data_IF_813423401693
#
_entry.id   IF_813423401693
#
_cell.length_a   1.000
_cell.length_b   1.000
_cell.length_c   1.000
_cell.angle_alpha   90.00
_cell.angle_beta   90.00
_cell.angle_gamma   90.00
#
_symmetry.space_group_name_H-M   'P 1'
#
loop_
_entity.id
_entity.type
_entity.pdbx_description
1 polymer ?
#
# COMPACT_ATOMS: atom_id res chain seq x y z
N UNK A 1 13.37 18.17 22.99
CA UNK A 1 12.77 19.19 22.53
C UNK A 1 12.04 20.00 22.54
N UNK A 2 11.69 21.12 22.92
CA UNK A 2 10.59 21.89 22.49
C UNK A 2 10.14 21.70 21.32
N UNK A 3 8.34 21.60 21.25
CA UNK A 3 8.00 21.31 19.92
C UNK A 3 6.58 22.02 19.61
N UNK A 4 5.98 22.61 20.92
CA UNK A 4 4.96 23.50 21.14
C UNK A 4 4.61 24.44 22.54
N UNK A 5 3.64 25.22 22.63
CA UNK A 5 3.32 25.59 23.82
C UNK A 5 2.10 25.05 24.15
N UNK A 6 1.77 24.84 25.65
CA UNK A 6 0.49 24.54 26.26
C UNK A 6 -0.73 25.24 25.25
N UNK A 7 -0.64 26.95 25.44
CA UNK A 7 -1.82 27.57 24.85
C UNK A 7 -2.10 27.24 23.46
N UNK A 8 -1.25 26.41 22.84
CA UNK A 8 -1.45 25.93 21.30
C UNK A 8 -2.53 25.15 20.84
N UNK A 9 -2.65 24.59 22.25
CA UNK A 9 -3.67 22.99 21.93
C UNK A 9 -4.73 22.66 23.02
N UNK A 10 -5.59 23.03 22.71
CA UNK A 10 -6.54 23.19 23.70
C UNK A 10 -7.42 22.30 24.30
N UNK A 11 -7.63 21.94 25.22
CA UNK A 11 -8.40 20.28 25.42
C UNK A 11 -9.54 20.17 24.55
N UNK A 12 -9.02 18.75 24.50
CA UNK A 12 -9.44 17.70 23.06
C UNK A 12 -9.31 18.19 21.64
N UNK A 13 -8.04 19.02 21.88
CA UNK A 13 -7.33 19.65 20.55
C UNK A 13 -6.37 18.65 20.09
N UNK A 14 -5.87 18.56 19.20
CA UNK A 14 -4.48 17.91 18.73
C UNK A 14 -3.90 18.59 17.74
N UNK A 15 -2.60 18.65 17.39
CA UNK A 15 -1.51 19.38 17.01
C UNK A 15 -0.27 18.53 16.22
N UNK A 16 -0.38 18.73 14.59
CA UNK A 16 0.70 17.94 14.09
C UNK A 16 1.95 19.27 14.46
N UNK A 17 3.41 18.23 14.90
CA UNK A 17 4.55 18.80 14.97
C UNK A 17 5.70 18.77 14.22
N UNK A 18 6.56 18.33 14.19
CA UNK A 18 7.79 17.71 13.25
C UNK A 18 8.83 17.81 14.51
N UNK A 19 9.50 16.51 14.86
CA UNK A 19 10.76 16.42 15.67
C UNK A 19 11.63 15.52 14.74
N UNK A 20 13.10 15.92 14.19
CA UNK A 20 14.16 15.16 13.68
C UNK A 20 13.41 13.98 12.43
N UNK A 21 12.48 15.07 11.91
CA UNK A 21 12.04 14.39 10.45
C UNK A 21 10.74 13.28 10.75
N UNK A 22 10.48 13.13 12.24
CA UNK A 22 9.02 12.04 12.31
C UNK A 22 7.92 13.37 12.59
N UNK A 23 6.76 13.09 11.98
CA UNK A 23 5.39 13.55 12.21
C UNK A 23 4.86 13.14 13.51
N UNK A 24 4.24 14.08 14.33
CA UNK A 24 4.12 13.56 15.60
C UNK A 24 2.55 14.07 15.91
N UNK A 25 1.49 13.36 16.12
CA UNK A 25 0.54 14.23 16.67
C UNK A 25 0.51 14.46 18.26
N UNK A 26 0.46 15.64 18.68
CA UNK A 26 0.19 16.22 19.93
C UNK A 26 -1.19 16.01 20.37
N UNK A 27 -1.46 15.62 22.03
CA UNK A 27 -3.50 15.44 21.88
C UNK A 27 -3.12 15.46 23.08
N UNK A 28 -3.86 17.07 23.13
CA UNK A 28 -4.32 17.38 24.86
C UNK A 28 -5.79 16.80 25.50
N UNK A 29 -5.72 16.02 26.16
CA UNK A 29 -6.51 14.66 26.92
C UNK A 29 -6.75 16.08 28.41
N UNK A 30 -7.78 16.52 28.67
CA UNK A 30 -7.99 17.26 30.20
C UNK A 30 -6.82 17.57 30.59
N UNK A 31 -5.91 18.57 29.85
CA UNK A 31 -4.77 19.44 30.15
C UNK A 31 -3.72 18.37 30.38
N UNK A 32 -3.77 17.11 30.59
CA UNK A 32 -2.52 16.34 30.12
C UNK A 32 -2.31 15.87 28.48
N UNK A 33 -0.99 16.32 28.14
CA UNK A 33 -0.38 16.42 27.01
C UNK A 33 0.07 14.66 26.62
N UNK A 34 -0.16 14.40 25.35
CA UNK A 34 0.12 12.84 25.02
C UNK A 34 0.70 13.21 23.52
N UNK A 35 1.82 12.38 23.22
CA UNK A 35 2.17 12.15 21.72
C UNK A 35 2.73 10.96 21.33
N UNK A 36 1.96 10.57 20.03
CA UNK A 36 1.99 9.51 19.35
C UNK A 36 2.58 10.22 17.89
N UNK A 37 2.52 8.76 17.20
CA UNK A 37 3.21 9.03 15.12
C UNK A 37 2.13 9.54 14.66
N UNK A 38 1.90 10.43 13.71
CA UNK A 38 0.63 11.12 13.15
C UNK A 38 0.14 10.23 12.30
N UNK A 39 1.26 9.64 11.82
CA UNK A 39 0.80 8.81 10.37
C UNK A 39 0.87 7.17 10.72
N UNK A 40 -0.78 7.38 10.47
CA UNK A 40 -1.82 6.07 11.19
C UNK A 40 -0.84 4.51 10.20
N UNK A 41 -0.89 3.63 11.31
CA UNK A 41 -0.15 2.40 10.80
C UNK A 41 -1.17 1.41 9.86
N UNK A 42 -2.42 1.86 9.67
CA UNK A 42 -3.48 1.45 8.86
C UNK A 42 -2.81 1.86 7.37
N UNK A 43 -2.77 3.26 6.90
CA UNK A 43 -2.69 3.40 5.67
C UNK A 43 -2.08 5.42 5.23
N UNK A 44 -1.39 4.96 6.57
CA UNK A 44 -0.69 7.14 6.31
C UNK A 44 -1.58 8.09 6.63
N UNK A 45 -3.24 8.00 7.23
CA UNK A 45 -3.75 8.98 7.39
C UNK A 45 -3.66 9.84 8.25
N UNK A 46 -3.38 11.60 8.51
CA UNK A 46 -3.05 12.24 9.74
C UNK A 46 -4.21 12.23 10.92
N UNK A 47 -3.21 11.18 11.73
CA UNK A 47 -4.19 11.24 12.98
C UNK A 47 -4.58 12.89 13.94
N UNK A 48 -3.43 13.59 13.90
CA UNK A 48 -4.02 15.26 14.17
C UNK A 48 -5.05 15.82 13.52
N UNK A 49 -5.35 15.14 12.39
CA UNK A 49 -7.13 15.91 11.27
C UNK A 49 -8.05 15.10 12.01
N UNK A 50 -8.31 13.75 12.40
CA UNK A 50 -8.74 13.32 13.38
C UNK A 50 -9.93 13.81 14.41
N UNK A 51 -10.39 12.76 15.35
CA UNK A 51 -11.03 12.98 16.14
C UNK A 51 -10.17 12.92 17.68
N UNK A 52 -10.36 13.29 18.89
CA UNK A 52 -10.55 12.66 20.54
C UNK A 52 -11.36 12.47 21.43
N UNK A 53 -11.52 11.72 21.91
CA UNK A 53 -12.38 10.91 22.74
C UNK A 53 -12.05 10.38 23.35
N UNK A 54 -11.91 10.91 25.12
CA UNK A 54 -11.63 10.43 25.91
C UNK A 54 -9.28 9.94 25.91
N UNK A 55 -9.26 8.93 25.82
CA UNK A 55 -8.23 8.38 25.89
C UNK A 55 -8.03 8.03 23.98
N UNK A 56 -8.52 7.89 23.15
CA UNK A 56 -8.55 7.47 21.82
C UNK A 56 -8.24 8.85 20.82
N UNK A 57 -8.07 8.24 20.07
CA UNK A 57 -7.41 9.55 18.51
C UNK A 57 -8.26 8.38 17.50
N UNK A 58 -9.12 9.17 16.66
CA UNK A 58 -9.50 8.34 15.44
C UNK A 58 -9.38 8.41 13.89
N UNK A 59 -8.58 8.01 13.68
CA UNK A 59 -8.02 8.07 11.87
C UNK A 59 -9.27 8.54 11.45
N UNK A 60 -8.84 9.71 10.36
CA UNK A 60 -10.17 10.40 9.62
C UNK A 60 -10.23 9.83 8.92
N UNK A 61 -9.32 8.78 7.99
CA UNK A 61 -9.36 8.43 6.72
C UNK A 61 -10.44 7.03 7.06
N UNK A 62 -10.12 6.08 7.61
CA UNK A 62 -10.92 5.11 8.08
C UNK A 62 -11.65 4.29 9.39
N UNK A 63 -11.45 5.42 10.28
CA UNK A 63 -12.04 5.39 11.51
C UNK A 63 -11.18 4.17 12.58
N UNK A 64 -9.69 3.95 12.17
CA UNK A 64 -8.70 3.40 13.10
C UNK A 64 -8.72 3.68 14.11
N UNK A 65 -8.82 3.54 15.56
CA UNK A 65 -8.55 4.19 17.07
C UNK A 65 -7.83 3.41 17.69
N UNK A 66 -6.87 4.47 18.44
CA UNK A 66 -5.60 4.23 18.90
C UNK A 66 -5.72 4.82 20.46
N UNK A 67 -5.17 3.95 21.46
CA UNK A 67 -5.14 4.62 22.66
C UNK A 67 -3.50 6.21 22.80
N UNK A 68 -4.25 7.14 22.74
CA UNK A 68 -3.18 7.86 23.44
C UNK A 68 -2.04 7.59 24.09
N UNK A 69 -1.94 6.59 25.13
CA UNK A 69 -1.55 6.79 26.27
C UNK A 69 -0.66 5.36 25.68
N UNK A 70 -0.60 4.80 25.53
CA UNK A 70 -0.25 3.38 24.82
C UNK A 70 0.19 3.15 23.35
N UNK A 71 -0.67 3.35 22.39
CA UNK A 71 -0.17 3.46 21.02
C UNK A 71 -1.40 2.35 20.66
N UNK A 72 -1.79 1.73 21.57
CA UNK A 72 -2.54 -0.05 21.01
C UNK A 72 -3.85 0.57 20.46
N UNK A 73 -3.89 0.14 19.26
CA UNK A 73 -5.14 -0.30 18.45
C UNK A 73 -5.92 -0.35 19.08
N UNK A 74 -7.42 0.25 19.51
CA UNK A 74 -8.55 -0.02 20.02
C UNK A 74 -9.58 -0.30 19.42
N UNK A 75 -9.56 0.35 17.85
CA UNK A 75 -10.76 0.20 16.83
C UNK A 75 -9.81 -0.04 15.19
N UNK A 76 -10.15 -1.23 14.75
CA UNK A 76 -9.52 -1.43 13.25
C UNK A 76 -10.44 -0.61 12.38
N UNK A 77 -9.45 -0.67 11.29
CA UNK A 77 -8.84 -1.84 10.41
C UNK A 77 -7.23 -1.33 10.83
N UNK A 78 -6.64 -0.45 11.46
CA UNK A 78 -5.18 -0.85 11.86
C UNK A 78 -4.69 -2.24 12.60
N UNK A 79 -3.86 -2.42 12.58
CA UNK A 79 -2.79 -3.63 13.15
C UNK A 79 -2.20 -3.66 13.92
N UNK A 80 -1.55 -2.50 13.79
CA UNK A 80 -0.33 -2.02 14.45
C UNK A 80 -0.73 -0.82 15.31
N UNK A 81 0.14 -0.61 16.52
CA UNK A 81 0.28 0.38 17.33
C UNK A 81 0.55 1.16 16.80
N UNK A 82 0.53 2.36 17.36
CA UNK A 82 1.66 3.99 17.02
C UNK A 82 2.25 3.83 17.76
N UNK A 83 3.38 4.33 17.77
CA UNK A 83 4.86 4.41 18.32
C UNK A 83 4.11 5.61 18.95
N UNK A 84 4.51 5.58 20.88
CA UNK A 84 4.70 7.15 21.27
C UNK A 84 5.88 7.47 22.05
N UNK A 85 5.79 8.91 22.44
CA UNK A 85 6.34 9.85 22.97
C UNK A 85 6.67 10.10 24.24
N UNK A 86 7.33 10.23 25.18
CA UNK A 86 7.61 11.21 26.32
C UNK A 86 7.20 12.25 26.29
N UNK A 87 6.31 12.81 26.95
CA UNK A 87 5.75 14.15 26.80
C UNK A 87 5.97 14.90 27.81
N UNK A 88 6.86 16.20 28.53
CA UNK A 88 7.03 16.88 29.39
C UNK A 88 6.51 18.74 28.99
N UNK A 89 5.89 18.53 30.13
CA UNK A 89 5.52 20.05 30.06
C UNK A 89 6.44 20.65 31.15
N UNK A 90 7.38 21.73 30.67
CA UNK A 90 8.35 23.42 31.38
C UNK A 90 7.56 24.52 31.38
N UNK A 91 6.95 24.74 32.38
CA UNK A 91 6.20 26.24 32.03
C UNK A 91 5.20 26.30 30.83
N UNK A 92 5.26 26.66 30.05
CA UNK A 92 4.34 26.97 28.81
C UNK A 92 4.71 26.04 27.49
N UNK A 93 5.96 25.19 27.83
CA UNK A 93 6.62 24.52 26.78
C UNK A 93 6.42 23.03 26.63
N UNK A 94 5.67 22.61 25.18
CA UNK A 94 5.64 21.34 25.34
C UNK A 94 7.14 20.71 25.24
N UNK A 95 7.52 19.48 25.86
CA UNK A 95 8.69 18.98 24.97
C UNK A 95 8.55 17.55 24.87
N UNK A 96 9.19 16.75 24.33
CA UNK A 96 9.01 15.63 23.50
C UNK A 96 10.60 15.28 23.91
N UNK A 97 10.58 13.59 24.31
CA UNK A 97 11.62 12.80 23.77
C UNK A 97 11.20 12.03 23.49
N UNK A 98 12.36 11.67 22.70
CA UNK A 98 12.11 9.72 22.01
C UNK A 98 12.44 8.64 23.14
N UNK A 99 11.32 7.67 23.88
CA UNK A 99 11.38 7.08 24.52
C UNK A 99 12.81 6.11 24.11
N UNK A 100 13.62 6.07 24.76
CA UNK A 100 15.16 5.02 24.17
C UNK A 100 14.87 3.89 25.44
N UNK A 101 14.00 3.07 25.11
CA UNK A 101 13.55 1.59 25.84
C UNK A 101 12.97 0.67 25.35
N UNK A 102 13.92 -0.13 24.72
CA UNK A 102 13.84 -1.69 25.11
C UNK A 102 14.17 -2.35 23.75
N UNK A 103 15.26 -3.12 24.42
CA UNK A 103 16.18 -3.94 23.26
C UNK A 103 17.18 -3.31 22.09
N UNK A 104 18.40 -3.25 22.31
CA UNK A 104 19.36 -3.25 21.31
C UNK A 104 19.62 -4.44 19.52
N UNK A 105 18.59 -4.96 20.23
CA UNK A 105 18.67 -6.44 19.00
C UNK A 105 17.36 -6.68 18.15
N UNK A 106 16.56 -5.87 19.00
CA UNK A 106 15.15 -5.31 17.93
C UNK A 106 15.28 -4.21 17.21
N UNK A 107 16.51 -2.91 17.61
CA UNK A 107 16.85 -2.16 16.50
C UNK A 107 17.47 -2.10 15.18
N UNK A 108 18.08 -3.52 15.26
CA UNK A 108 18.95 -3.83 13.90
C UNK A 108 17.65 -4.16 12.46
N UNK A 109 16.75 -4.75 13.01
CA UNK A 109 15.58 -4.76 12.11
C UNK A 109 14.55 -3.79 11.90
N UNK A 110 14.41 -2.55 12.35
CA UNK A 110 13.72 -1.42 12.35
C UNK A 110 14.75 -0.15 12.18
N UNK A 111 14.94 -0.71 10.80
CA UNK A 111 15.61 0.55 10.19
C UNK A 111 14.08 0.84 9.38
N UNK A 112 13.69 1.82 10.47
CA UNK A 112 12.20 2.75 9.54
C UNK A 112 12.81 3.68 8.23
N UNK A 113 12.96 3.42 7.58
CA UNK A 113 13.20 4.62 6.53
C UNK A 113 12.33 5.11 6.40
N UNK A 114 13.02 6.81 7.14
CA UNK A 114 12.50 8.29 7.30
C UNK A 114 11.82 7.99 5.62
N UNK A 115 10.46 8.60 5.40
CA UNK A 115 10.15 8.82 3.86
C UNK A 115 11.19 9.97 3.76
N UNK A 116 11.71 9.71 2.87
CA UNK A 116 12.89 10.28 2.35
C UNK A 116 11.88 10.84 0.86
N UNK A 117 12.10 12.70 0.82
CA UNK A 117 11.27 12.67 -0.17
C UNK A 117 12.45 12.74 -1.18
N UNK A 118 12.23 12.65 -2.23
CA UNK A 118 12.96 12.56 -3.98
C UNK A 118 12.12 13.30 -4.85
N UNK A 119 12.76 13.59 -5.50
CA UNK A 119 12.65 14.49 -7.15
C UNK A 119 12.78 13.15 -7.91
N UNK A 120 11.56 12.68 -8.56
CA UNK A 120 11.69 11.76 -10.23
C UNK A 120 11.41 12.29 -11.23
N UNK A 121 12.01 11.44 -12.46
CA UNK A 121 11.66 12.59 -13.64
C UNK A 121 10.70 11.41 -14.36
N UNK A 122 9.60 11.80 -14.90
CA UNK A 122 8.77 10.85 -15.33
C UNK A 122 9.68 10.55 -16.83
N UNK A 123 10.01 9.13 -16.91
CA UNK A 123 10.93 8.65 -18.37
C UNK A 123 10.17 8.21 -19.44
N UNK A 124 8.88 7.87 -19.23
CA UNK A 124 7.68 7.18 -20.06
C UNK A 124 6.31 6.99 -19.32
N UNK A 125 5.11 7.38 -20.63
CA UNK A 125 3.86 7.04 -20.04
C UNK A 125 3.40 6.38 -20.93
N UNK A 126 2.73 5.72 -20.75
CA UNK A 126 1.98 4.39 -21.71
C UNK A 126 -0.08 4.18 -20.90
N UNK A 127 -0.45 4.49 -21.78
CA UNK A 127 -1.75 3.95 -21.87
C UNK A 127 -2.18 2.62 -22.32
N UNK A 128 -3.01 1.68 -21.30
CA UNK A 128 -3.50 0.67 -21.87
C UNK A 128 -4.57 0.76 -23.15
N UNK A 129 -4.18 0.35 -24.40
CA UNK A 129 -5.41 0.35 -25.04
C UNK A 129 -6.84 -0.07 -25.01
N UNK A 130 -7.81 0.46 -24.98
CA UNK A 130 -9.12 0.04 -24.96
C UNK A 130 -9.17 -0.03 -23.33
N UNK A 131 -8.82 1.00 -22.83
CA UNK A 131 -9.14 0.84 -21.15
C UNK A 131 -8.52 2.04 -21.07
N UNK A 132 -9.40 2.91 -19.38
CA UNK A 132 -8.92 3.59 -18.23
C UNK A 132 -7.62 3.90 -18.30
N UNK A 133 -6.87 3.06 -18.34
CA UNK A 133 -5.20 2.47 -16.78
C UNK A 133 -4.06 2.88 -18.11
N UNK A 134 -3.65 3.98 -17.17
CA UNK A 134 -2.32 4.66 -17.50
C UNK A 134 -0.88 4.33 -16.82
N UNK A 135 -0.05 3.77 -16.75
CA UNK A 135 1.55 3.38 -16.14
C UNK A 135 2.16 4.87 -16.92
N UNK A 136 2.88 4.76 -15.48
CA UNK A 136 3.77 6.04 -15.20
C UNK A 136 5.46 5.06 -15.18
N UNK A 137 6.60 5.06 -15.91
CA UNK A 137 7.96 5.02 -15.80
C UNK A 137 8.62 6.10 -14.99
N UNK A 138 9.16 6.24 -13.82
CA UNK A 138 10.38 6.82 -13.30
C UNK A 138 11.77 6.91 -13.53
N UNK A 139 12.36 7.52 -14.07
CA UNK A 139 13.72 7.46 -14.04
C UNK A 139 14.05 7.63 -12.34
N UNK A 140 15.21 6.48 -11.96
CA UNK A 140 16.19 6.70 -10.75
C UNK A 140 17.70 7.20 -11.10
N UNK A 141 18.00 7.89 -12.12
CA UNK A 141 19.47 8.85 -12.43
C UNK A 141 19.41 9.69 -11.61
N UNK A 142 18.58 10.57 -10.86
CA UNK A 142 18.69 11.23 -10.01
C UNK A 142 19.54 11.25 -8.38
N UNK A 143 19.88 10.22 -8.72
CA UNK A 143 20.69 9.34 -7.36
C UNK A 143 21.92 9.11 -8.19
N UNK A 144 22.21 10.70 -7.81
CA UNK A 144 23.89 10.58 -7.57
C UNK A 144 25.15 9.29 -8.21
N UNK A 145 25.77 10.37 -9.57
CA UNK A 145 27.06 9.10 -9.53
C UNK A 145 27.48 8.08 -8.25
N UNK A 146 28.40 7.27 -8.10
CA UNK A 146 28.61 6.61 -6.84
C UNK A 146 29.23 7.25 -5.91
N UNK A 147 29.40 8.09 -5.79
CA UNK A 147 30.01 9.43 -4.52
C UNK A 147 29.45 10.31 -3.77
N UNK A 148 27.91 9.93 -4.19
CA UNK A 148 26.83 11.38 -3.52
C UNK A 148 26.30 10.50 -2.26
N UNK A 149 26.55 11.58 -0.65
CA UNK A 149 25.92 10.72 0.15
C UNK A 149 24.21 10.80 0.03
N UNK A 150 23.80 11.11 -1.13
CA UNK A 150 22.46 10.93 -1.26
C UNK A 150 21.15 10.07 -0.75
N UNK A 151 20.93 9.71 -0.18
CA UNK A 151 19.71 8.33 0.38
C UNK A 151 19.42 7.52 -1.38
N UNK A 152 19.84 6.30 -1.43
CA UNK A 152 18.76 5.60 -2.85
C UNK A 152 17.06 5.22 -1.96
N UNK A 153 16.45 5.48 -3.47
CA UNK A 153 14.83 5.31 -2.81
C UNK A 153 14.52 3.96 -2.89
N UNK A 154 14.80 2.82 -1.89
CA UNK A 154 14.95 1.47 -1.16
C UNK A 154 13.91 1.15 -1.28
N UNK A 155 13.05 0.12 -1.44
CA UNK A 155 11.56 0.06 -1.11
C UNK A 155 11.43 -1.86 -0.99
N UNK A 156 10.73 -2.35 -0.45
CA UNK A 156 10.42 -3.84 -0.10
C UNK A 156 9.12 -4.15 -1.04
N UNK A 157 8.84 -5.22 -2.02
CA UNK A 157 8.12 -5.33 -3.30
C UNK A 157 6.18 -5.03 -2.14
N UNK A 158 5.23 -4.75 -2.97
CA UNK A 158 4.03 -4.10 -1.87
C UNK A 158 4.06 -2.96 -1.53
N UNK A 159 5.25 -2.07 -1.23
CA UNK A 159 5.07 -0.93 -0.97
C UNK A 159 4.84 0.16 -1.78
N UNK A 160 4.14 1.52 -1.37
CA UNK A 160 3.66 2.71 -1.92
C UNK A 160 4.46 3.94 -1.68
N UNK A 161 4.00 5.09 -2.63
CA UNK A 161 4.80 5.99 -2.13
C UNK A 161 3.97 6.80 -2.78
N UNK A 162 4.04 8.28 -1.79
CA UNK A 162 3.08 9.73 -2.52
C UNK A 162 3.81 10.36 -3.13
N UNK A 163 2.66 10.99 -4.79
CA UNK A 163 3.33 11.63 -5.34
C UNK A 163 2.86 13.34 -5.81
N UNK A 164 3.63 13.98 -5.31
CA UNK A 164 3.17 15.58 -5.20
C UNK A 164 3.13 15.94 -7.08
N UNK A 165 2.61 15.67 -7.87
CA UNK A 165 2.54 16.43 -9.33
C UNK A 165 2.39 18.02 -9.26
N UNK A 166 2.35 18.70 -8.20
CA UNK A 166 2.32 20.56 -8.24
C UNK A 166 0.88 21.17 -8.39
N UNK A 167 1.15 21.93 -8.44
CA UNK A 167 -0.47 22.54 -8.57
C UNK A 167 -1.64 21.73 -9.59
N UNK A 168 -2.96 21.55 -8.92
CA UNK A 168 -3.58 20.90 -9.03
C UNK A 168 -4.89 21.76 -9.37
N UNK A 169 -5.41 22.37 -10.11
CA UNK A 169 -6.73 23.31 -9.84
C UNK A 169 -8.01 22.58 -9.52
N UNK A 170 -8.56 23.15 -8.32
CA UNK A 170 -10.07 22.29 -7.73
C UNK A 170 -9.89 20.87 -7.51
N UNK A 171 -8.73 20.51 -7.44
CA UNK A 171 -8.76 18.94 -6.69
C UNK A 171 -8.70 19.11 -4.92
N UNK A 172 -10.44 18.40 -4.53
CA UNK A 172 -10.31 18.85 -2.52
C UNK A 172 -9.22 18.21 -2.01
N UNK A 173 -8.73 17.41 -2.50
CA UNK A 173 -7.91 16.33 -1.98
C UNK A 173 -6.11 16.54 -2.43
N UNK A 174 -5.69 18.45 -2.94
CA UNK A 174 -4.94 18.51 -3.10
C UNK A 174 -3.81 17.87 -4.03
N UNK A 175 -2.53 17.86 -4.23
CA UNK A 175 -1.91 17.89 -5.58
C UNK A 175 -0.66 16.32 -5.21
N UNK A 176 -1.29 15.58 -3.78
CA UNK A 176 -0.29 14.66 -3.47
C UNK A 176 -1.32 13.31 -3.17
N UNK A 177 -0.52 12.32 -4.16
CA UNK A 177 -2.07 10.67 -3.99
C UNK A 177 -0.77 10.02 -3.93
N UNK A 178 -1.25 9.13 -3.00
CA UNK A 178 -0.16 7.81 -3.21
C UNK A 178 -0.76 6.40 -4.46
N UNK A 179 0.66 6.05 -4.53
CA UNK A 179 0.17 5.40 -5.41
C UNK A 179 1.42 3.43 -5.14
N UNK A 180 0.91 2.35 -5.30
CA UNK A 180 1.53 0.98 -5.05
C UNK A 180 2.48 1.23 -6.17
N UNK A 181 3.70 0.81 -5.75
CA UNK A 181 4.91 1.18 -6.92
C UNK A 181 5.03 -0.62 -7.07
N UNK A 182 4.83 -0.65 -8.60
CA UNK A 182 4.36 -1.97 -9.66
C UNK A 182 5.35 -2.15 -10.28
N UNK A 183 6.64 -1.58 -10.04
CA UNK A 183 7.90 -1.79 -10.16
C UNK A 183 8.87 -2.99 -8.87
N UNK A 184 9.58 -3.79 -9.75
CA UNK A 184 10.35 -4.49 -8.41
C UNK A 184 11.91 -3.57 -8.00
N UNK A 185 11.76 -3.83 -7.09
CA UNK A 185 13.45 -3.50 -6.35
C UNK A 185 14.19 -3.80 -7.23
N UNK A 186 14.38 -4.48 -7.75
CA UNK A 186 15.43 -5.48 -8.69
C UNK A 186 15.03 -4.59 -10.31
N UNK A 187 14.48 -3.27 -10.89
CA UNK A 187 14.43 -2.89 -11.54
C UNK A 187 14.77 -1.12 -11.51
N UNK A 188 15.62 -0.99 -12.73
CA UNK A 188 16.47 0.23 -12.74
C UNK A 188 14.94 1.49 -12.81
N UNK A 189 13.87 1.23 -12.30
CA UNK A 189 13.10 2.62 -12.50
C UNK A 189 11.62 2.16 -11.82
N UNK A 190 10.93 3.29 -11.37
CA UNK A 190 9.81 3.19 -10.70
C UNK A 190 8.32 3.48 -11.15
N UNK A 191 7.82 2.36 -10.82
CA UNK A 191 6.11 2.33 -12.15
C UNK A 191 5.33 2.38 -10.99
N UNK A 192 4.38 2.96 -11.64
CA UNK A 192 2.48 2.98 -10.55
C UNK A 192 2.00 2.77 -11.90
N UNK A 193 0.69 2.15 -12.05
CA UNK A 193 -0.28 2.41 -12.79
C UNK A 193 -1.57 2.72 -12.20
N UNK A 194 -2.28 3.61 -12.62
CA UNK A 194 -3.91 4.01 -11.92
C UNK A 194 -4.59 4.21 -13.65
N UNK A 195 -6.01 4.02 -13.04
CA UNK A 195 -6.89 3.90 -13.93
C UNK A 195 -7.26 5.84 -13.82
N UNK A 196 -7.46 6.12 -15.17
CA UNK A 196 -7.53 7.44 -15.45
C UNK A 196 -9.57 7.76 -15.53
N UNK A 197 -9.60 8.23 -14.04
CA UNK A 197 -10.83 8.58 -14.08
C UNK A 197 -11.29 10.21 -13.62
N UNK A 198 -12.46 10.80 -13.31
CA UNK A 198 -12.67 11.94 -13.48
C UNK A 198 -11.97 12.41 -12.02
N UNK A 199 -10.81 12.86 -11.82
CA UNK A 199 -10.77 13.65 -10.78
C UNK A 199 -9.54 14.75 -11.48
N UNK A 200 -9.37 16.16 -10.88
CA UNK A 200 -9.03 16.82 -11.39
C UNK A 200 -6.97 16.33 -11.35
N UNK A 201 -6.49 15.63 -10.18
CA UNK A 201 -5.30 15.33 -10.12
C UNK A 201 -4.76 14.20 -11.30
N UNK A 202 -5.91 13.04 -11.20
CA UNK A 202 -5.80 12.18 -12.62
C UNK A 202 -5.83 12.62 -14.07
N UNK A 203 -6.55 13.67 -14.55
CA UNK A 203 -6.40 14.75 -15.62
C UNK A 203 -5.28 15.51 -15.68
N UNK A 204 -4.67 15.64 -14.31
CA UNK A 204 -3.10 16.49 -14.52
C UNK A 204 -2.04 15.54 -14.94
N UNK A 205 -2.04 14.47 -13.85
CA UNK A 205 -1.38 13.00 -14.32
C UNK A 205 -0.98 12.60 -15.33
N UNK A 206 -2.62 12.52 -16.25
CA UNK A 206 -2.54 11.78 -17.33
C UNK A 206 -1.64 13.14 -18.70
N UNK A 207 -1.67 14.22 -18.05
CA UNK A 207 -1.29 15.60 -18.79
C UNK A 207 0.33 16.23 -18.90
N UNK A 208 1.06 15.19 -17.93
CA UNK A 208 2.25 15.10 -17.68
C UNK A 208 3.55 14.26 -18.72
N UNK A 209 4.36 14.96 -19.20
CA UNK A 209 4.97 14.42 -20.49
C UNK A 209 6.02 13.77 -19.91
N UNK A 210 7.03 12.98 -20.88
CA UNK A 210 8.03 12.65 -20.33
C UNK A 210 9.22 13.85 -19.99
N UNK A 211 9.94 13.83 -18.89
CA UNK A 211 10.99 14.84 -18.82
C UNK A 211 10.53 15.57 -17.66
N UNK A 212 9.64 15.70 -17.45
CA UNK A 212 8.90 16.19 -16.00
C UNK A 212 9.39 16.02 -14.46
N UNK A 213 9.52 16.48 -14.08
CA UNK A 213 9.81 16.27 -12.80
C UNK A 213 8.72 16.20 -11.32
N UNK A 214 8.79 14.85 -10.83
CA UNK A 214 7.71 14.68 -9.65
C UNK A 214 8.09 14.69 -8.29
N UNK A 215 7.85 15.36 -7.31
CA UNK A 215 8.29 14.78 -6.01
C UNK A 215 7.78 13.53 -5.36
N UNK A 216 8.32 13.38 -4.98
CA UNK A 216 7.98 11.80 -4.25
C UNK A 216 8.36 11.51 -2.88
N UNK A 217 7.56 10.89 -1.82
CA UNK A 217 7.66 10.85 -0.50
C UNK A 217 7.46 9.52 -0.50
N UNK A 218 8.40 8.87 0.33
CA UNK A 218 8.04 7.08 0.97
C UNK A 218 9.00 6.43 1.03
N UNK A 219 9.42 5.00 0.53
CA UNK A 219 8.63 4.35 0.36
C UNK A 219 7.58 4.14 1.93
N UNK A 220 6.48 3.70 1.65
CA UNK A 220 5.55 3.27 2.86
C UNK A 220 4.73 2.07 2.59
N UNK A 221 3.98 1.60 3.78
CA UNK A 221 2.69 0.59 3.57
C UNK A 221 3.95 -0.69 4.17
N UNK A 222 2.69 -1.25 4.94
CA UNK A 222 3.29 -2.89 5.31
C UNK A 222 2.76 -4.18 4.68
N UNK A 223 2.36 -3.88 3.88
CA UNK A 223 0.98 -4.61 2.60
C UNK A 223 2.79 -5.65 1.56
N UNK A 224 3.63 -5.82 2.63
CA UNK A 224 5.02 -6.41 1.54
C UNK A 224 4.75 -7.83 1.82
N UNK A 225 5.42 -8.53 1.10
CA UNK A 225 5.77 -10.30 0.92
C UNK A 225 6.47 -10.48 2.16
N UNK A 226 6.13 -11.52 2.73
CA UNK A 226 6.78 -12.46 4.14
C UNK A 226 7.82 -13.20 3.45
N UNK A 227 9.23 -12.90 4.53
CA UNK A 227 10.26 -13.83 4.34
C UNK A 227 10.59 -15.37 4.77
N UNK A 228 9.71 -15.99 5.07
CA UNK A 228 9.55 -17.17 5.45
C UNK A 228 9.09 -18.05 4.14
N UNK A 229 9.60 -18.15 3.31
CA UNK A 229 9.60 -19.41 2.13
C UNK A 229 9.11 -20.23 2.12
N UNK A 230 9.25 -20.95 3.54
CA UNK A 230 8.36 -22.56 3.68
C UNK A 230 6.80 -22.32 3.45
N UNK A 231 6.47 -20.98 3.45
CA UNK A 231 4.98 -20.65 3.61
C UNK A 231 4.65 -20.58 1.55
N UNK A 232 3.35 -21.11 1.67
CA UNK A 232 3.12 -20.35 -0.19
C UNK A 232 2.21 -19.36 0.35
N UNK A 233 2.69 -18.11 -0.73
CA UNK A 233 1.80 -17.07 -0.99
C UNK A 233 1.04 -17.00 -2.09
N UNK A 234 -0.64 -16.67 -1.17
CA UNK A 234 -1.97 -16.84 -2.45
C UNK A 234 -1.88 -15.27 -2.38
N UNK A 235 -1.86 -14.75 -3.86
CA UNK A 235 -2.19 -13.56 -4.57
C UNK A 235 -3.89 -13.30 -4.77
N UNK A 236 -4.94 -12.57 -4.42
CA UNK A 236 -6.01 -12.27 -4.81
C UNK A 236 -6.34 -11.03 -5.10
N UNK A 237 -6.29 -10.80 -6.89
CA UNK A 237 -6.34 -9.47 -6.94
C UNK A 237 -7.49 -8.91 -7.82
N UNK A 238 -7.73 -8.25 -7.79
CA UNK A 238 -9.14 -7.44 -8.59
C UNK A 238 -8.42 -6.34 -9.41
N UNK A 239 -8.76 -6.41 -10.76
CA UNK A 239 -8.24 -5.03 -11.95
C UNK A 239 -7.21 -4.30 -11.37
N UNK A 240 -6.73 -3.00 -11.29
CA UNK A 240 -5.58 -1.72 -10.84
C UNK A 240 -5.37 -3.02 -9.67
N UNK A 241 -5.55 -3.58 -8.35
CA UNK A 241 -5.24 -4.02 -7.48
C UNK A 241 -4.24 -5.26 -7.53
N UNK A 242 -3.67 -5.43 -8.90
CA UNK A 242 -2.52 -6.58 -9.55
C UNK A 242 -1.41 -5.39 -9.10
N UNK A 243 -1.20 -4.17 -9.00
CA UNK A 243 0.29 -3.75 -8.86
C UNK A 243 1.28 -3.97 -7.91
N UNK A 244 0.43 -4.56 -6.47
CA UNK A 244 1.63 -4.80 -5.78
C UNK A 244 2.42 -6.35 -5.71
N UNK A 245 1.26 -6.89 -6.54
CA UNK A 245 1.51 -8.57 -7.24
C UNK A 245 2.73 -8.53 -8.32
N UNK A 246 2.49 -7.41 -9.19
CA UNK A 246 3.51 -7.35 -10.38
C UNK A 246 4.86 -7.36 -9.68
N UNK A 247 4.95 -5.95 -8.71
CA UNK A 247 6.19 -5.75 -7.95
C UNK A 247 6.87 -7.42 -6.92
N UNK A 248 6.18 -7.96 -6.72
CA UNK A 248 6.41 -9.17 -5.17
C UNK A 248 6.81 -10.20 -6.82
N UNK A 249 6.22 -10.79 -7.26
CA UNK A 249 6.48 -11.31 -8.64
C UNK A 249 7.95 -11.78 -9.23
N UNK A 250 7.55 -10.03 -9.83
CA UNK A 250 8.79 -9.77 -10.31
C UNK A 250 10.18 -9.90 -9.42
N UNK A 251 10.15 -9.41 -8.37
CA UNK A 251 11.09 -9.65 -7.32
C UNK A 251 11.42 -11.20 -7.39
N UNK A 252 10.43 -12.02 -6.80
CA UNK A 252 10.58 -13.48 -6.67
C UNK A 252 11.63 -14.24 -7.37
N UNK A 253 11.08 -13.45 -8.84
CA UNK A 253 11.53 -14.07 -10.14
C UNK A 253 12.67 -13.64 -10.22
N UNK A 254 13.08 -12.55 -10.23
CA UNK A 254 14.43 -12.42 -10.50
C UNK A 254 15.68 -13.04 -9.58
N UNK A 255 15.09 -12.26 -8.50
CA UNK A 255 15.96 -13.21 -7.15
C UNK A 255 15.88 -14.31 -6.98
N UNK A 256 15.35 -15.32 -7.78
CA UNK A 256 15.17 -17.02 -8.14
C UNK A 256 14.74 -17.26 -6.51
N UNK A 257 13.75 -16.89 -6.00
CA UNK A 257 13.24 -17.13 -4.51
C UNK A 257 12.80 -18.24 -4.10
N UNK A 258 12.98 -19.32 -3.12
CA UNK A 258 12.14 -20.69 -3.57
C UNK A 258 10.72 -20.33 -3.00
N UNK A 259 10.16 -19.50 -2.92
CA UNK A 259 8.67 -19.27 -2.84
C UNK A 259 7.67 -19.12 -3.37
N UNK A 260 6.59 -20.35 -3.13
CA UNK A 260 5.58 -21.27 -4.15
C UNK A 260 4.63 -19.62 -4.04
N UNK A 261 4.01 -19.45 -5.33
CA UNK A 261 3.26 -18.21 -5.22
C UNK A 261 1.99 -19.03 -6.42
N UNK A 262 0.80 -18.73 -5.67
CA UNK A 262 -0.35 -18.82 -6.97
C UNK A 262 -1.03 -17.25 -6.94
N UNK A 263 -1.66 -17.03 -7.81
CA UNK A 263 -2.09 -15.76 -8.09
C UNK A 263 -3.32 -15.99 -8.87
N UNK A 264 -4.28 -15.62 -8.66
CA UNK A 264 -5.91 -15.27 -8.79
C UNK A 264 -5.93 -13.75 -9.40
N UNK A 265 -5.69 -13.86 -10.60
CA UNK A 265 -6.41 -12.08 -11.22
C UNK A 265 -7.91 -11.73 -12.01
N UNK A 266 -8.53 -11.50 -11.23
CA UNK A 266 -9.64 -11.42 -11.66
C UNK A 266 -9.89 -9.91 -12.16
N UNK A 267 -10.66 -9.59 -13.26
CA UNK A 267 -10.89 -8.46 -13.95
C UNK A 267 -11.97 -8.99 -14.74
N UNK A 268 -12.57 -7.58 -15.08
CA UNK A 268 -13.92 -7.29 -16.13
C UNK A 268 -13.97 -7.97 -17.11
N UNK A 269 -13.15 -8.11 -17.98
CA UNK A 269 -12.89 -8.80 -19.48
C UNK A 269 -10.98 -8.90 -19.52
N UNK A 270 -10.87 -9.58 -20.74
CA UNK A 270 -9.45 -9.60 -21.19
C UNK A 270 -9.05 -8.36 -21.30
N UNK A 271 -9.59 -7.01 -22.17
CA UNK A 271 -8.24 -6.20 -22.05
C UNK A 271 -8.44 -5.63 -20.96
N UNK A 272 -8.63 -5.75 -19.64
CA UNK A 272 -8.57 -5.42 -18.49
C UNK A 272 -7.30 -5.96 -17.90
N UNK A 273 -7.15 -6.96 -18.25
CA UNK A 273 -5.71 -7.93 -17.66
C UNK A 273 -4.63 -6.89 -17.69
N UNK A 274 -4.00 -6.47 -16.66
CA UNK A 274 -3.04 -5.58 -16.98
C UNK A 274 -1.84 -6.52 -16.48
N UNK A 275 -0.57 -6.52 -17.00
CA UNK A 275 0.82 -7.17 -17.29
C UNK A 275 0.46 -8.47 -17.47
N UNK A 276 -0.81 -8.54 -18.21
CA UNK A 276 -0.66 -10.45 -18.43
C UNK A 276 0.93 -11.02 -19.19
N UNK A 277 1.19 -10.07 -20.58
CA UNK A 277 2.23 -10.92 -20.40
C UNK A 277 3.81 -10.80 -19.73
N UNK A 278 4.08 -10.05 -19.11
CA UNK A 278 4.90 -10.27 -17.69
C UNK A 278 4.59 -11.21 -17.12
N UNK A 279 3.43 -11.28 -16.24
CA UNK A 279 2.98 -12.81 -15.62
C UNK A 279 3.53 -14.12 -15.93
N UNK A 280 2.93 -14.27 -17.78
CA UNK A 280 3.20 -15.14 -18.17
C UNK A 280 4.71 -15.52 -18.55
N UNK A 281 4.98 -14.34 -19.18
CA UNK A 281 7.17 -14.48 -18.90
C UNK A 281 7.94 -15.15 -17.64
N UNK A 282 7.14 -14.17 -16.04
CA UNK A 282 7.21 -14.61 -15.04
C UNK A 282 7.18 -16.34 -14.68
N UNK A 283 6.01 -16.20 -15.01
CA UNK A 283 5.51 -18.10 -14.95
C UNK A 283 6.55 -18.89 -15.78
N UNK A 284 7.04 -18.75 -17.10
CA UNK A 284 7.62 -19.77 -17.84
C UNK A 284 9.23 -19.52 -16.84
N UNK A 285 9.84 -18.61 -16.28
CA UNK A 285 10.80 -18.67 -16.19
C UNK A 285 10.94 -19.04 -14.62
N UNK A 286 9.76 -19.13 -13.86
CA UNK A 286 9.44 -19.48 -12.52
C UNK A 286 9.03 -21.10 -11.98
N UNK A 287 9.19 -21.83 -11.72
CA UNK A 287 8.27 -22.93 -11.42
C UNK A 287 7.25 -23.01 -10.43
N UNK A 288 7.99 -22.41 -9.37
CA UNK A 288 6.89 -22.01 -8.29
C UNK A 288 5.60 -21.06 -8.54
N UNK A 289 5.60 -19.92 -9.73
CA UNK A 289 4.71 -19.70 -9.89
C UNK A 289 3.36 -19.97 -10.84
N UNK A 290 2.06 -19.93 -10.19
CA UNK A 290 1.11 -19.87 -10.91
C UNK A 290 0.44 -19.00 -11.07
N UNK A 291 0.13 -18.88 -12.27
CA UNK A 291 -1.25 -17.21 -12.74
C UNK A 291 -2.52 -17.72 -13.18
N UNK A 292 -3.54 -17.78 -12.52
CA UNK A 292 -4.89 -18.07 -13.12
C UNK A 292 -5.45 -16.72 -13.13
N UNK A 293 -6.15 -16.23 -13.92
CA UNK A 293 -7.06 -15.07 -14.90
C UNK A 293 -8.14 -15.73 -14.71
N UNK A 294 -8.95 -14.92 -14.10
CA UNK A 294 -10.59 -15.02 -14.38
C UNK A 294 -11.44 -13.64 -14.85
N UNK A 295 -12.69 -14.08 -16.12
CA UNK A 295 -12.99 -12.68 -16.59
C UNK A 295 -14.28 -12.76 -15.75
N UNK A 296 -15.03 -11.75 -15.60
CA UNK A 296 -16.39 -12.00 -14.98
C UNK A 296 -17.84 -11.03 -15.48
N UNK A 297 -16.99 -10.36 -16.83
CA UNK A 297 -18.48 -9.59 -17.58
C UNK A 297 -19.56 -10.70 -17.81
N UNK A 298 -19.50 -11.78 -17.77
CA UNK A 298 -20.52 -12.75 -18.45
C UNK A 298 -21.35 -13.11 -17.30
N UNK A 299 -21.38 -12.42 -16.13
CA UNK A 299 -22.40 -13.13 -15.56
C UNK A 299 -23.78 -12.53 -15.69
N UNK A 300 -24.20 -11.53 -16.08
CA UNK A 300 -25.29 -11.01 -16.50
C UNK A 300 -25.92 -10.76 -18.00
N UNK A 301 -25.12 -11.22 -19.27
CA UNK A 301 -25.77 -11.19 -20.30
C UNK A 301 -24.98 -12.14 -20.69
N UNK A 302 -24.89 -13.62 -20.47
CA UNK A 302 -24.30 -14.68 -21.08
C UNK A 302 -25.28 -14.76 -22.84
N UNK A 303 -24.68 -14.43 -24.10
CA UNK A 303 -24.95 -15.25 -25.20
C UNK A 303 -24.48 -16.51 -25.07
N UNK A 304 -25.23 -17.45 -24.94
CA UNK A 304 -24.88 -18.90 -25.26
C UNK A 304 -24.62 -19.34 -26.69
N UNK A 305 -23.25 -19.65 -26.03
CA UNK A 305 -21.82 -19.69 -27.01
C UNK A 305 -20.76 -18.40 -27.23
N UNK A 306 -20.17 -17.67 -26.99
CA UNK A 306 -19.27 -17.16 -28.22
C UNK A 306 -18.31 -17.70 -28.99
N UNK A 307 -17.90 -17.39 -29.88
CA UNK A 307 -16.95 -18.11 -31.27
C UNK A 307 -16.15 -18.12 -30.06
N UNK A 308 -15.95 -20.08 -30.09
CA UNK A 308 -14.78 -21.29 -29.54
C UNK A 308 -13.28 -20.41 -29.74
N UNK A 309 -12.52 -19.71 -29.31
CA UNK A 309 -11.23 -19.76 -29.42
C UNK A 309 -10.67 -18.88 -28.93
N UNK A 310 -10.79 -17.97 -28.05
CA UNK A 310 -9.85 -16.97 -27.55
C UNK A 310 -9.56 -17.24 -25.86
N UNK A 311 -10.56 -17.47 -24.70
CA UNK A 311 -10.19 -17.21 -23.61
C UNK A 311 -9.95 -18.92 -23.35
N UNK A 312 -8.47 -18.89 -22.29
CA UNK A 312 -8.72 -19.91 -22.09
C UNK A 312 -8.61 -20.15 -20.47
N UNK A 313 -8.85 -18.94 -19.62
CA UNK A 313 -9.09 -18.53 -18.61
C UNK A 313 -10.19 -19.40 -17.61
N UNK A 314 -10.62 -18.85 -16.23
CA UNK A 314 -11.36 -19.14 -15.47
C UNK A 314 -12.61 -18.10 -16.22
N UNK A 315 -13.51 -18.31 -15.64
CA UNK A 315 -14.94 -17.24 -15.77
C UNK A 315 -15.74 -17.49 -14.87
N UNK A 316 -16.59 -16.04 -14.32
CA UNK A 316 -16.49 -15.68 -12.65
C UNK A 316 -16.13 -15.35 -12.20
N UNK A 317 -16.54 -14.84 -10.86
CA UNK A 317 -15.73 -14.05 -9.58
C UNK A 317 -15.17 -15.50 -9.30
N UNK A 318 -13.72 -14.90 -7.88
CA UNK A 318 -13.29 -16.06 -7.61
C UNK A 318 -14.01 -16.48 -6.27
N UNK A 319 -14.33 -17.86 -6.50
CA UNK A 319 -15.36 -18.29 -5.61
C UNK A 319 -14.31 -19.30 -5.05
N UNK A 320 -15.27 -20.54 -4.25
CA UNK A 320 -14.55 -21.37 -3.17
C UNK A 320 -14.09 -22.81 -4.53
N UNK A 321 -15.01 -23.09 -5.08
CA UNK A 321 -14.68 -24.08 -6.29
C UNK A 321 -13.71 -23.61 -6.93
N UNK A 322 -13.37 -22.44 -7.85
CA UNK A 322 -12.52 -21.94 -8.14
C UNK A 322 -10.89 -22.13 -7.33
N UNK A 323 -10.96 -21.42 -5.77
CA UNK A 323 -9.65 -21.82 -4.57
C UNK A 323 -9.66 -23.63 -4.71
N UNK A 324 -10.65 -24.19 -4.19
CA UNK A 324 -10.28 -25.63 -4.53
C UNK A 324 -9.65 -25.89 -5.40
N UNK A 325 -10.03 -26.01 -6.82
CA UNK A 325 -9.72 -26.46 -7.93
C UNK A 325 -8.06 -26.31 -7.87
N UNK A 326 -7.76 -24.66 -7.64
CA UNK A 326 -6.26 -24.70 -8.07
C UNK A 326 -5.29 -24.48 -7.26
N UNK A 327 -5.81 -24.40 -5.89
CA UNK A 327 -5.22 -25.25 -4.79
C UNK A 327 -5.14 -26.49 -3.95
N UNK A 328 -5.42 -27.36 -5.02
CA UNK A 328 -5.64 -28.90 -4.23
C UNK A 328 -3.92 -28.71 -4.10
N UNK A 329 -3.00 -28.61 -4.51
CA UNK A 329 -1.63 -29.04 -3.70
C UNK A 329 -1.12 -28.21 -3.10
N UNK A 330 -1.91 -27.15 -2.41
CA UNK A 330 -1.23 -26.64 -1.62
C UNK A 330 -1.62 -26.63 0.08
N UNK A 331 -0.69 -26.38 1.13
CA UNK A 331 -1.04 -26.39 2.11
C UNK A 331 -1.77 -25.13 2.75
N UNK A 332 -3.07 -24.65 2.71
CA UNK A 332 -3.96 -23.74 3.06
C UNK A 332 -3.90 -23.31 4.56
N UNK A 333 -3.34 -24.09 5.49
CA UNK A 333 -3.15 -23.71 6.96
C UNK A 333 -1.27 -23.04 7.25
N UNK A 334 -0.48 -23.20 5.72
CA UNK A 334 0.51 -22.96 6.04
C UNK A 334 1.08 -21.85 4.68
N UNK A 335 0.11 -20.85 4.69
CA UNK A 335 0.18 -19.88 3.64
C UNK A 335 -0.26 -18.72 3.92
N UNK A 336 0.41 -17.65 3.35
CA UNK A 336 -0.33 -16.47 3.30
C UNK A 336 -1.29 -15.83 2.18
N UNK A 337 -2.47 -15.21 3.10
CA UNK A 337 -3.01 -14.72 2.14
C UNK A 337 -2.97 -13.44 1.40
N UNK A 338 -3.01 -12.96 0.31
CA UNK A 338 -2.70 -11.21 -0.05
C UNK A 338 -3.97 -10.74 -0.46
N UNK A 339 -4.60 -10.17 -0.01
CA UNK A 339 -5.92 -9.52 -1.46
C UNK A 339 -5.63 -8.31 -1.43
N UNK A 340 -5.80 -7.64 -2.82
CA UNK A 340 -5.94 -6.26 -3.07
C UNK A 340 -6.61 -6.62 -4.00
N UNK A 341 -7.88 -5.14 -4.11
CA UNK A 341 -8.57 -4.31 -5.26
C UNK A 341 -9.75 -3.77 -4.51
N UNK A 342 -11.10 -3.67 -5.43
CA UNK A 342 -11.46 -2.85 -4.67
C UNK A 342 -12.63 -3.55 -3.63
N UNK A 343 -13.03 -2.65 -3.16
CA UNK A 343 -13.82 -3.01 -1.51
C UNK A 343 -15.15 -4.11 -1.65
N UNK A 344 -15.59 -3.84 -2.45
CA UNK A 344 -16.58 -5.54 -2.56
C UNK A 344 -15.80 -6.47 -2.74
N UNK A 345 -14.94 -6.84 -3.67
CA UNK A 345 -14.60 -7.64 -3.86
C UNK A 345 -13.16 -8.09 -2.23
N UNK A 346 -12.63 -7.43 -1.47
CA UNK A 346 -12.32 -7.40 -0.30
C UNK A 346 -13.23 -8.38 0.70
N UNK A 347 -14.42 -7.74 0.50
CA UNK A 347 -15.17 -8.27 1.52
C UNK A 347 -15.96 -9.49 1.05
N UNK A 348 -15.68 -10.02 -0.07
CA UNK A 348 -16.64 -10.65 -0.72
C UNK A 348 -15.17 -12.29 -0.35
N UNK A 349 -14.33 -11.83 -0.64
CA UNK A 349 -12.87 -13.24 -0.63
C UNK A 349 -12.73 -13.21 1.03
N UNK A 350 -12.59 -12.00 1.41
CA UNK A 350 -12.58 -12.66 3.35
C UNK A 350 -13.68 -13.25 4.14
N UNK A 351 -14.75 -12.87 3.29
CA UNK A 351 -15.83 -14.43 3.81
C UNK A 351 -15.51 -15.23 3.93
N UNK A 352 -15.14 -15.27 2.54
CA UNK A 352 -14.71 -16.56 1.74
C UNK A 352 -13.32 -17.59 2.43
N UNK A 353 -12.25 -16.35 2.33
CA UNK A 353 -11.32 -17.40 3.25
C UNK A 353 -11.99 -17.90 4.73
N UNK A 354 -13.25 -17.15 5.40
CA UNK A 354 -13.49 -17.07 6.65
C UNK A 354 -14.17 -18.52 6.32
N UNK A 355 -15.00 -19.09 5.24
CA UNK A 355 -15.67 -19.81 5.58
C UNK A 355 -14.62 -21.11 5.09
N UNK A 356 -13.68 -21.07 4.95
CA UNK A 356 -12.40 -22.30 4.79
C UNK A 356 -11.36 -22.09 5.78
N UNK A 357 -11.70 -21.31 7.03
CA UNK A 357 -10.86 -21.00 8.31
C UNK A 357 -9.82 -20.92 8.20
N UNK A 358 -9.03 -20.10 7.49
CA UNK A 358 -8.23 -19.32 7.15
C UNK A 358 -8.14 -18.81 8.23
N UNK A 359 -6.84 -18.52 9.16
CA UNK A 359 -6.48 -17.54 10.36
C UNK A 359 -6.42 -16.16 9.74
N UNK A 360 -6.83 -14.90 10.68
CA UNK A 360 -6.98 -13.66 10.34
C UNK A 360 -5.35 -13.23 10.47
N UNK A 361 -4.43 -14.13 10.74
CA UNK A 361 -2.90 -13.69 10.68
C UNK A 361 -2.20 -14.32 9.94
N UNK A 362 -2.85 -14.79 9.04
CA UNK A 362 -2.32 -15.57 7.39
C UNK A 362 -2.78 -14.72 6.44
N UNK A 363 -3.69 -13.59 6.94
CA UNK A 363 -4.51 -12.78 5.67
C UNK A 363 -4.09 -11.45 5.65
N UNK A 364 -3.87 -10.93 4.63
CA UNK A 364 -2.95 -9.34 4.17
C UNK A 364 -3.75 -8.56 3.16
N UNK A 365 -4.44 -7.54 3.35
CA UNK A 365 -5.31 -6.43 2.70
C UNK A 365 -4.78 -5.51 2.47
N UNK A 366 -4.92 -4.98 1.74
CA UNK A 366 -4.77 -3.61 0.75
C UNK A 366 -6.01 -3.53 0.20
N UNK A 367 -6.54 -1.93 0.71
CA UNK A 367 -8.02 -1.29 0.23
C UNK A 367 -7.40 -0.44 -0.91
N UNK A 368 -7.86 -0.66 -2.24
CA UNK A 368 -8.13 0.55 -2.72
C UNK A 368 -9.15 1.15 -3.04
N UNK A 369 -9.58 2.46 -2.19
CA UNK A 369 -10.11 3.56 -2.81
C UNK A 369 -10.08 4.63 -3.52
N UNK A 370 -11.16 4.90 -3.87
CA UNK A 370 -11.62 5.78 -4.59
C UNK A 370 -11.47 5.76 -6.19
N UNK A 371 -12.05 4.53 -6.29
CA UNK A 371 -11.71 3.63 -8.21
C UNK A 371 -13.51 4.29 -8.45
#
# INVERSE_FOLDING_TARGET
>A
MKVANTSDIQPKQMKEVQLDGEIICIINVNEKYYAINNVCTHEGGPLADGKVEGYEVECPWHGSKFDVRTGEVTNPPASEPEPTYEVKVEGNSILIKKQSGKNEQEQRQSIICRPTEFVLTISEKQKMEGTDVMSFKFSREDQGTQNSSKPSFDYRPGQFAFFDIGDVYNDPKGPIRHFTIASSPTENFILISTRIRDSPYKKRLASLEPGIKVKVKGPEGNFVLHEDYSKSAIFLSGGIGVTPFRSMIKYVTDKSLPLKIVMFDSNRDQKNILFKNEFDECASKNKNLRVIYTITEDDDQIPSSPPDNEWKGERGRIDKAMLTKHLADIDLKNSIYYICGPPPMLRSIQSLLQELRIQEDQIKVEEFTGY
#
